data_IF_712703917474
#
_entry.id   IF_712703917474
#
_cell.length_a   1.000
_cell.length_b   1.000
_cell.length_c   1.000
_cell.angle_alpha   90.00
_cell.angle_beta   90.00
_cell.angle_gamma   90.00
#
_symmetry.space_group_name_H-M   'P 1'
#
loop_
_entity.id
_entity.type
_entity.pdbx_description
1 polymer ?
#
# COMPACT_ATOMS: atom_id res chain seq x y z
N UNK A 1 22.07 -13.99 7.84
CA UNK A 1 21.77 -12.41 7.96
C UNK A 1 20.57 -12.36 8.18
N UNK A 2 19.87 -12.24 9.89
CA UNK A 2 19.14 -11.72 9.87
C UNK A 2 19.01 -10.61 10.47
N UNK A 3 18.31 -9.30 9.56
CA UNK A 3 17.84 -8.28 9.97
C UNK A 3 16.71 -7.98 10.83
N UNK A 4 17.18 -7.69 12.09
CA UNK A 4 15.87 -7.52 13.02
C UNK A 4 16.13 -6.10 13.41
N UNK A 5 15.07 -5.86 12.84
CA UNK A 5 14.88 -4.12 12.91
C UNK A 5 13.97 -3.37 14.79
N UNK A 6 14.23 -2.79 14.94
CA UNK A 6 14.41 -2.60 16.65
C UNK A 6 13.69 -1.38 17.04
N UNK A 7 12.01 -1.48 16.33
CA UNK A 7 11.41 -0.03 16.45
C UNK A 7 10.40 -0.97 16.82
N UNK A 8 10.37 -1.56 18.13
CA UNK A 8 9.14 -2.22 19.07
C UNK A 8 8.70 -1.13 19.92
N UNK A 9 7.65 -0.06 19.36
CA UNK A 9 6.75 0.73 19.87
C UNK A 9 6.51 2.13 19.68
N UNK A 10 5.42 2.94 19.40
CA UNK A 10 5.06 4.01 19.31
C UNK A 10 5.29 5.08 18.39
N UNK A 11 6.55 4.66 18.08
CA UNK A 11 7.29 5.39 16.15
C UNK A 11 6.40 4.73 15.01
N UNK A 12 5.37 3.71 15.10
CA UNK A 12 5.03 2.69 14.36
C UNK A 12 3.70 2.94 14.20
N UNK A 13 3.16 4.65 14.03
CA UNK A 13 1.95 4.89 13.71
C UNK A 13 1.66 5.41 11.79
N UNK A 14 2.16 4.54 11.28
CA UNK A 14 2.75 4.76 9.91
C UNK A 14 1.15 4.67 9.01
N UNK A 15 1.19 5.75 7.99
CA UNK A 15 -0.58 5.99 7.37
C UNK A 15 -0.27 5.21 6.50
N UNK A 16 -0.96 4.41 5.40
CA UNK A 16 -0.57 3.85 4.23
C UNK A 16 -1.25 4.70 3.41
N UNK A 17 -1.48 4.98 2.05
CA UNK A 17 -2.30 5.45 1.44
C UNK A 17 -2.05 5.75 -0.21
N UNK A 18 -2.78 5.38 -0.98
CA UNK A 18 -2.32 5.66 -2.65
C UNK A 18 -1.83 6.36 -3.00
N UNK A 19 -0.84 7.00 -3.64
CA UNK A 19 -0.14 7.78 -4.10
C UNK A 19 -0.54 8.00 -5.55
N UNK A 20 -0.03 6.84 -6.24
CA UNK A 20 -0.98 6.76 -7.59
C UNK A 20 -1.20 5.07 -8.09
N UNK A 21 -2.72 5.58 -8.01
CA UNK A 21 -3.74 4.48 -8.60
C UNK A 21 -4.35 4.61 -9.42
N UNK A 22 -4.05 3.99 -10.68
CA UNK A 22 -5.91 3.71 -11.82
C UNK A 22 -7.04 4.46 -11.42
N UNK A 23 -7.73 4.52 -11.86
CA UNK A 23 -9.68 4.53 -11.60
C UNK A 23 -9.73 3.19 -11.75
N UNK A 24 -9.35 2.35 -12.21
CA UNK A 24 -9.53 0.88 -12.26
C UNK A 24 -8.90 0.27 -10.86
N UNK A 25 -7.95 0.17 -10.66
CA UNK A 25 -7.21 -0.07 -9.59
C UNK A 25 -7.77 0.49 -8.21
N UNK A 26 -7.98 1.96 -8.23
CA UNK A 26 -8.96 1.78 -6.68
C UNK A 26 -10.23 1.45 -6.51
N UNK A 27 -11.04 1.30 -7.54
CA UNK A 27 -12.24 -0.05 -7.59
C UNK A 27 -11.53 -1.64 -7.11
N UNK A 28 -10.60 -2.04 -7.82
CA UNK A 28 -10.36 -3.44 -7.21
C UNK A 28 -9.93 -4.21 -6.09
N UNK A 29 -8.56 -2.55 -5.64
CA UNK A 29 -7.67 -3.17 -4.37
C UNK A 29 -8.63 -2.16 -3.48
N UNK A 30 -8.53 -2.55 -2.55
CA UNK A 30 -8.27 -1.87 -0.89
C UNK A 30 -7.31 -1.80 -0.65
N UNK A 31 -6.71 -0.27 0.34
CA UNK A 31 -5.83 -0.89 0.66
C UNK A 31 -6.08 0.00 2.28
N UNK A 32 -5.55 -1.18 3.69
CA UNK A 32 -5.88 -0.78 5.28
C UNK A 32 -5.23 0.15 5.28
N UNK A 33 -5.19 1.77 5.52
CA UNK A 33 -4.84 3.26 5.81
C UNK A 33 -3.93 2.50 7.02
N UNK A 34 -3.77 1.43 8.11
CA UNK A 34 -3.63 1.38 9.46
C UNK A 34 -2.56 0.22 9.47
N UNK A 35 -2.51 -0.71 8.78
CA UNK A 35 -2.26 -1.74 8.36
C UNK A 35 -1.51 -2.02 7.23
N UNK A 36 -1.51 -0.93 5.89
CA UNK A 36 -0.74 -1.33 4.96
C UNK A 36 -1.51 -3.09 4.05
N UNK A 37 -2.63 -3.13 4.60
CA UNK A 37 -2.84 -4.56 4.14
C UNK A 37 -3.40 -4.64 2.72
N UNK A 38 -3.24 -4.88 1.30
CA UNK A 38 -4.14 -4.86 0.32
C UNK A 38 -5.04 -5.92 0.16
N UNK A 39 -6.02 -5.38 0.23
CA UNK A 39 -6.64 -6.36 -0.44
C UNK A 39 -7.78 -6.27 -1.39
N UNK A 40 -8.56 -7.43 -2.08
CA UNK A 40 -9.37 -7.38 -3.08
C UNK A 40 -11.00 -7.21 -3.17
N UNK A 41 -11.60 -6.27 -3.05
CA UNK A 41 -12.97 -5.67 -2.93
C UNK A 41 -13.56 -6.14 -4.34
N UNK A 42 -12.71 -7.15 -5.38
CA UNK A 42 -13.99 -7.75 -6.60
C UNK A 42 -12.87 -8.49 -7.10
N UNK A 43 -13.45 -9.78 -7.56
CA UNK A 43 -12.70 -10.65 -8.67
C UNK A 43 -11.83 -9.69 -9.86
N UNK A 44 -10.35 -10.13 -9.63
CA UNK A 44 -9.86 -9.90 -10.96
C UNK A 44 -10.26 -10.74 -12.57
N UNK A 45 -10.95 -10.13 -13.47
CA UNK A 45 -10.74 -10.51 -15.01
C UNK A 45 -9.79 -10.25 -15.80
N UNK A 46 -8.95 -11.31 -16.14
CA UNK A 46 -7.77 -10.75 -16.79
C UNK A 46 -8.16 -9.99 -18.45
N UNK A 47 -9.62 -10.49 -18.63
CA UNK A 47 -10.36 -9.63 -19.55
C UNK A 47 -10.41 -8.76 -19.41
N UNK A 48 -10.39 -7.48 -18.36
CA UNK A 48 -10.47 -6.17 -18.20
C UNK A 48 -9.24 -5.22 -17.90
N UNK A 49 -8.16 -6.15 -17.63
CA UNK A 49 -6.80 -5.72 -17.38
C UNK A 49 -5.68 -6.75 -16.69
N UNK A 50 -4.78 -6.80 -18.10
CA UNK A 50 -3.87 -7.47 -17.97
C UNK A 50 -2.42 -7.56 -16.57
N UNK A 51 -2.40 -6.35 -16.59
CA UNK A 51 -1.36 -6.02 -15.02
C UNK A 51 -2.28 -4.80 -14.70
N UNK A 52 -1.89 -4.71 -13.51
CA UNK A 52 -1.81 -3.20 -12.40
C UNK A 52 -1.00 -2.60 -11.42
N UNK A 53 -0.89 -1.30 -11.78
CA UNK A 53 0.32 -0.94 -11.49
C UNK A 53 -0.25 0.13 -10.12
N UNK A 54 0.36 -0.20 -8.78
CA UNK A 54 -0.31 0.78 -7.49
C UNK A 54 0.77 0.77 -7.01
N UNK A 55 1.09 2.48 -6.71
CA UNK A 55 1.75 3.34 -5.93
C UNK A 55 1.15 3.46 -4.70
N UNK A 56 1.85 2.84 -3.73
CA UNK A 56 1.33 3.39 -2.39
C UNK A 56 2.29 4.06 -1.35
N UNK A 57 1.94 4.90 -0.74
CA UNK A 57 3.46 5.95 0.18
C UNK A 57 2.80 6.02 1.58
N UNK A 58 3.71 5.39 2.18
CA UNK A 58 3.97 5.24 3.54
C UNK A 58 4.25 6.53 4.67
N UNK A 59 3.23 7.12 5.33
CA UNK A 59 3.77 8.79 6.13
C UNK A 59 3.69 7.96 7.40
N UNK A 60 5.05 8.54 8.34
CA UNK A 60 5.19 8.92 9.69
C UNK A 60 4.28 10.19 9.76
N UNK A 61 4.07 10.23 11.45
CA UNK A 61 3.68 11.38 12.02
C UNK A 61 4.45 12.72 12.21
N UNK A 62 5.93 12.01 11.85
CA UNK A 62 6.94 13.12 11.64
C UNK A 62 7.55 13.67 10.06
N UNK A 63 6.26 13.50 9.18
CA UNK A 63 6.67 14.02 8.26
C UNK A 63 7.27 13.39 6.87
N UNK A 64 8.18 12.32 7.79
CA UNK A 64 8.75 11.33 6.41
C UNK A 64 7.89 10.51 5.88
N UNK A 65 7.90 10.32 4.61
CA UNK A 65 7.28 9.25 3.67
C UNK A 65 7.92 8.69 3.34
N UNK A 66 7.69 7.58 2.36
CA UNK A 66 8.42 6.36 1.70
C UNK A 66 7.69 5.80 0.69
N UNK A 67 7.75 5.41 -0.53
CA UNK A 67 6.79 4.56 -1.99
C UNK A 67 7.22 3.66 -1.99
N UNK A 68 6.33 2.46 -1.99
CA UNK A 68 6.45 1.59 -2.63
C UNK A 68 5.58 1.33 -3.98
N UNK A 69 6.35 0.84 -5.31
CA UNK A 69 5.18 0.31 -6.53
C UNK A 69 5.35 -0.86 -6.47
N UNK A 70 3.81 -1.37 -6.61
CA UNK A 70 3.08 -2.90 -6.49
C UNK A 70 2.85 -3.21 -8.12
N UNK A 71 3.69 -4.11 -8.72
CA UNK A 71 3.26 -4.44 -9.97
C UNK A 71 2.48 -5.35 -10.43
#
# INVERSE_FOLDING_TARGET
>A
VTATDADEGLNGHVKYSYQTASVKASKIFHLDTETGVITLMRYLDFEEGNSYELEVQVRDAGDLSDIAKVV
#
